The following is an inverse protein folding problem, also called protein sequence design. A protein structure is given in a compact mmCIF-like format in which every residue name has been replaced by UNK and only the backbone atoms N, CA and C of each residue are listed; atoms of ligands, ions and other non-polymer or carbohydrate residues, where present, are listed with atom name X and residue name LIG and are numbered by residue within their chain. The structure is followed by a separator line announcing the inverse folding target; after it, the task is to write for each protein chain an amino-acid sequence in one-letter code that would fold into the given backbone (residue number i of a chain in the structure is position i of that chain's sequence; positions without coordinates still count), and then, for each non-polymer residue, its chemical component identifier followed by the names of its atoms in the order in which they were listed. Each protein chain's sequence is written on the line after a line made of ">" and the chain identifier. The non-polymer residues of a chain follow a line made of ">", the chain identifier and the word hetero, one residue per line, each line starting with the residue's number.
data_IF_389578065577
#
_entry.id   IF_389578065577
#
_cell.length_a   1.000
_cell.length_b   1.000
_cell.length_c   1.000
_cell.angle_alpha   90.00
_cell.angle_beta   90.00
_cell.angle_gamma   90.00
#
_symmetry.space_group_name_H-M   'P 1'
#
loop_
_entity.id
_entity.type
_entity.pdbx_description
1 polymer ?
#
# COMPACT_ATOMS: atom_id res chain seq x y z
N UNK A 1 -2.93 18.83 -20.96
CA UNK A 1 -4.22 17.14 -20.13
C UNK A 1 -3.60 15.94 -19.81
N UNK A 2 -2.97 15.95 -18.96
CA UNK A 2 -1.76 14.93 -17.78
C UNK A 2 -2.71 13.39 -18.01
N UNK A 3 -1.90 11.96 -18.32
CA UNK A 3 -2.74 11.13 -18.83
C UNK A 3 -2.71 10.17 -17.31
N UNK A 4 -3.57 10.36 -17.07
CA UNK A 4 -4.02 9.80 -15.73
C UNK A 4 -4.09 8.12 -15.79
N UNK A 5 -4.44 8.06 -16.97
CA UNK A 5 -3.95 6.51 -17.28
C UNK A 5 -2.46 5.43 -17.34
N UNK A 6 -1.83 6.22 -17.88
CA UNK A 6 -0.34 5.88 -17.90
C UNK A 6 0.26 5.79 -16.80
N UNK A 7 0.11 6.52 -15.58
CA UNK A 7 0.32 6.73 -14.25
C UNK A 7 0.36 5.32 -14.05
N UNK A 8 -1.09 4.64 -14.11
CA UNK A 8 -1.51 3.39 -13.70
C UNK A 8 -0.27 2.10 -14.44
N UNK A 9 -0.41 3.20 -15.42
CA UNK A 9 0.71 1.73 -16.38
C UNK A 9 2.70 2.01 -15.99
N UNK A 10 2.94 2.98 -15.56
CA UNK A 10 4.10 3.28 -15.09
C UNK A 10 4.31 2.51 -13.50
N UNK A 11 3.67 2.49 -13.09
CA UNK A 11 3.95 2.15 -11.39
C UNK A 11 3.46 0.88 -11.35
N UNK A 12 3.37 -0.52 -12.53
CA UNK A 12 2.85 -1.80 -12.79
C UNK A 12 4.61 -1.88 -13.28
N UNK A 13 5.26 -1.65 -13.32
CA UNK A 13 6.94 -2.15 -13.33
C UNK A 13 7.81 -1.97 -12.11
N UNK A 14 7.40 -1.42 -11.37
CA UNK A 14 8.32 -1.04 -10.24
C UNK A 14 8.13 -1.73 -8.55
N UNK A 15 7.50 -3.09 -8.73
CA UNK A 15 7.57 -3.54 -7.47
C UNK A 15 8.30 -5.01 -7.64
N UNK A 16 9.24 -4.91 -7.15
CA UNK A 16 10.04 -6.40 -6.77
C UNK A 16 10.19 -6.43 -4.76
N UNK A 17 10.45 -7.94 -5.15
CA UNK A 17 10.90 -8.87 -4.25
C UNK A 17 12.65 -8.50 -3.51
N UNK A 18 12.65 -7.87 -2.90
CA UNK A 18 14.04 -7.45 -2.03
C UNK A 18 14.67 -8.91 -2.29
N UNK A 19 15.97 -9.28 -2.13
CA UNK A 19 16.70 -10.44 -1.87
C UNK A 19 16.59 -11.41 -0.62
N UNK A 20 16.24 -10.46 0.46
CA UNK A 20 15.45 -11.25 1.50
C UNK A 20 14.25 -12.06 1.79
N UNK A 21 13.46 -11.84 1.10
CA UNK A 21 12.22 -12.21 0.99
C UNK A 21 11.10 -11.69 1.96
N UNK A 22 10.31 -10.85 1.04
CA UNK A 22 9.19 -10.07 2.21
C UNK A 22 9.02 -8.57 2.22
N UNK A 23 9.69 -8.05 1.38
CA UNK A 23 9.74 -6.64 1.33
C UNK A 23 9.24 -5.82 -0.10
N UNK A 24 8.19 -4.96 -0.19
CA UNK A 24 7.79 -4.55 -1.19
C UNK A 24 8.55 -3.26 -1.86
N UNK A 25 9.15 -3.31 -2.57
CA UNK A 25 10.10 -2.28 -3.15
C UNK A 25 9.63 -1.40 -4.26
N UNK A 26 9.35 -0.39 -3.85
CA UNK A 26 9.68 0.52 -5.21
C UNK A 26 10.29 0.26 -5.87
N UNK A 27 10.77 -0.25 -7.68
CA UNK A 27 11.97 -0.07 -8.07
C UNK A 27 12.03 1.23 -8.34
N UNK A 28 13.16 1.85 -7.35
CA UNK A 28 13.83 2.99 -7.51
C UNK A 28 14.96 2.95 -6.73
N UNK A 29 15.63 1.44 -7.16
CA UNK A 29 17.09 1.42 -6.22
C UNK A 29 18.26 1.91 -7.28
N UNK A 30 17.95 3.16 -7.59
CA UNK A 30 19.43 3.71 -8.05
C UNK A 30 18.89 5.40 -7.66
N UNK A 31 19.07 6.02 -6.46
CA UNK A 31 19.00 7.39 -5.94
C UNK A 31 18.42 7.59 -5.18
N UNK A 32 17.05 6.88 -5.20
CA UNK A 32 16.02 6.91 -3.56
C UNK A 32 16.67 7.77 -2.44
N UNK A 33 16.03 8.36 -1.39
CA UNK A 33 16.85 8.56 -0.11
C UNK A 33 15.86 7.81 0.83
N UNK A 34 16.79 7.47 1.50
CA UNK A 34 15.86 6.22 2.76
C UNK A 34 16.30 7.06 3.89
N UNK A 35 15.38 7.21 4.76
CA UNK A 35 15.64 7.36 6.37
C UNK A 35 14.79 5.89 6.94
N UNK A 36 15.38 6.49 8.58
CA UNK A 36 14.81 5.54 9.44
C UNK A 36 13.52 6.32 10.19
N UNK A 37 12.09 5.52 10.22
CA UNK A 37 11.31 6.24 10.71
C UNK A 37 11.03 5.49 12.22
N UNK A 38 9.60 5.66 12.93
CA UNK A 38 9.28 4.80 13.79
C UNK A 38 8.38 3.35 13.30
N UNK A 39 7.97 3.62 12.18
CA UNK A 39 7.67 2.61 11.64
C UNK A 39 8.80 1.70 10.76
N UNK A 40 9.67 1.31 11.26
CA UNK A 40 10.99 1.50 10.41
C UNK A 40 11.56 1.97 9.08
N UNK A 41 11.96 1.50 8.20
CA UNK A 41 12.66 1.31 6.79
C UNK A 41 11.51 2.68 6.77
N UNK A 42 11.92 3.63 5.92
CA UNK A 42 11.01 5.05 5.27
C UNK A 42 11.82 5.76 3.87
N UNK A 43 11.44 4.78 2.56
CA UNK A 43 11.69 5.23 1.16
C UNK A 43 11.17 6.27 0.79
N UNK A 44 11.79 7.32 -0.20
CA UNK A 44 11.31 8.20 -1.07
C UNK A 44 11.94 8.42 -2.12
N UNK A 45 11.15 8.82 -3.54
CA UNK A 45 11.73 9.37 -4.49
C UNK A 45 10.66 10.24 -4.77
N UNK A 46 11.43 11.47 -5.77
CA UNK A 46 10.63 12.30 -6.27
C UNK A 46 11.38 12.24 -7.90
N UNK A 47 10.31 11.88 -8.27
CA UNK A 47 10.40 12.00 -10.41
C UNK A 47 10.44 13.30 -10.56
N UNK A 48 11.20 13.22 -12.07
CA UNK A 48 10.85 14.61 -13.13
C UNK A 48 10.10 15.17 -12.97
N UNK A 49 9.11 14.74 -12.67
CA UNK A 49 8.00 15.67 -12.79
C UNK A 49 7.01 16.14 -11.74
N UNK A 50 8.01 16.11 -10.62
CA UNK A 50 8.00 16.39 -9.48
C UNK A 50 6.85 15.38 -8.83
N UNK A 51 6.11 14.60 -8.91
CA UNK A 51 5.77 13.89 -8.01
C UNK A 51 6.62 12.82 -7.41
N UNK A 52 5.78 12.14 -6.09
CA UNK A 52 6.89 11.68 -5.29
C UNK A 52 5.78 9.83 -4.85
N UNK A 53 6.59 9.19 -4.95
CA UNK A 53 7.05 7.81 -4.19
C UNK A 53 7.24 7.66 -2.92
N UNK A 54 6.26 7.21 -1.99
CA UNK A 54 6.75 6.83 -0.63
C UNK A 54 6.62 5.54 -0.45
N UNK A 55 7.40 4.65 0.03
CA UNK A 55 7.41 3.46 0.86
C UNK A 55 7.21 3.39 2.08
N UNK A 56 6.98 2.06 2.65
CA UNK A 56 7.04 1.60 4.09
C UNK A 56 7.13 0.55 4.06
N UNK A 57 8.39 -0.36 3.54
CA UNK A 57 8.76 -2.06 3.19
C UNK A 57 8.12 -2.53 4.84
N UNK A 58 8.40 -2.14 5.81
CA UNK A 58 7.97 -2.95 7.12
C UNK A 58 6.49 -3.02 7.56
N UNK A 59 5.63 -1.71 6.77
CA UNK A 59 4.81 -1.77 7.35
C UNK A 59 3.59 -2.32 5.67
N UNK A 60 4.32 -2.50 4.63
CA UNK A 60 3.84 -3.50 3.21
C UNK A 60 3.05 -2.02 2.70
N UNK A 61 3.05 -0.75 2.50
CA UNK A 61 2.72 0.54 2.56
C UNK A 61 3.54 1.37 1.22
N UNK A 62 2.72 1.41 0.15
CA UNK A 62 3.45 2.28 -0.94
C UNK A 62 2.41 3.44 -1.14
N UNK A 63 2.80 4.86 -1.07
CA UNK A 63 2.16 5.77 -1.61
C UNK A 63 2.56 6.87 -2.69
N UNK A 64 1.76 7.23 -3.84
CA UNK A 64 1.91 8.00 -5.09
C UNK A 64 1.48 9.55 -4.42
N UNK A 65 1.97 10.44 -5.03
CA UNK A 65 1.89 11.94 -4.91
C UNK A 65 2.05 12.50 -5.95
N UNK A 66 1.25 13.48 -6.54
CA UNK A 66 1.37 14.02 -7.76
C UNK A 66 2.02 15.56 -7.48
N UNK A 67 2.21 16.18 -7.97
CA UNK A 67 2.92 17.60 -8.28
C UNK A 67 2.06 18.29 -7.56
N UNK A 68 0.65 18.54 -7.65
CA UNK A 68 -0.02 18.93 -6.58
C UNK A 68 -0.28 18.60 -5.29
N UNK A 69 0.78 18.18 -4.64
CA UNK A 69 0.74 17.42 -3.48
C UNK A 69 -0.08 16.47 -2.67
N UNK A 70 -0.94 15.71 -4.09
CA UNK A 70 -2.51 15.07 -3.63
C UNK A 70 -2.18 13.50 -3.92
N UNK A 71 -2.34 12.64 -2.91
CA UNK A 71 -2.14 11.23 -3.42
C UNK A 71 -3.18 10.73 -4.44
N UNK A 72 -2.32 10.34 -4.72
CA UNK A 72 -2.69 9.41 -6.25
C UNK A 72 -3.25 8.11 -6.50
N UNK A 73 -2.22 7.55 -5.34
CA UNK A 73 -2.74 5.91 -5.15
C UNK A 73 -1.97 5.53 -3.48
N UNK A 74 -2.84 4.55 -3.02
CA UNK A 74 -2.44 3.73 -2.12
C UNK A 74 -2.44 2.49 -2.26
N UNK A 75 -0.71 1.71 -2.19
CA UNK A 75 -1.21 -0.05 -2.44
C UNK A 75 -0.63 -0.46 -1.28
N UNK A 76 -1.11 -1.25 -0.81
CA UNK A 76 -0.99 -2.27 0.23
C UNK A 76 -0.39 -3.64 -0.54
N UNK A 77 0.74 -4.28 -0.21
CA UNK A 77 0.89 -5.39 0.13
C UNK A 77 0.59 -6.57 1.02
N UNK A 78 -0.15 -7.45 1.05
CA UNK A 78 -1.62 -7.65 1.58
C UNK A 78 -0.72 -8.55 2.19
N UNK A 79 -0.06 -9.58 2.08
CA UNK A 79 0.86 -10.42 2.74
C UNK A 79 1.83 -9.50 3.67
N UNK A 80 2.49 -9.08 3.49
CA UNK A 80 3.59 -8.17 4.35
C UNK A 80 2.70 -7.06 5.14
N UNK A 81 1.40 -6.68 5.04
CA UNK A 81 0.82 -5.99 5.67
C UNK A 81 0.27 -6.36 6.64
N UNK A 82 -0.61 -7.56 6.62
CA UNK A 82 -1.09 -8.59 7.34
C UNK A 82 0.07 -9.22 8.21
N UNK A 83 0.86 -9.66 7.96
CA UNK A 83 2.25 -10.57 8.47
C UNK A 83 2.98 -9.67 9.78
N UNK A 84 2.67 -8.68 9.77
CA UNK A 84 3.35 -7.61 10.50
C UNK A 84 2.23 -7.63 12.14
N UNK A 85 0.87 -8.51 11.55
CA UNK A 85 0.39 -8.38 13.32
C UNK A 85 0.97 -9.53 13.45
N UNK A 86 0.90 -9.14 15.71
CA UNK A 86 1.42 -9.97 15.99
C UNK A 86 0.74 -11.23 16.12
N UNK A 87 1.22 -12.18 16.84
CA UNK A 87 0.10 -13.50 16.42
C UNK A 87 -0.37 -13.72 17.20
N UNK A 88 -0.55 -13.25 18.75
CA UNK A 88 -1.45 -13.19 19.57
C UNK A 88 -2.72 -12.64 18.66
N UNK A 89 -2.47 -11.53 18.29
CA UNK A 89 -3.93 -10.25 17.56
C UNK A 89 -4.25 -11.31 16.22
N UNK A 90 -3.25 -12.20 15.94
CA UNK A 90 -3.90 -12.96 14.59
C UNK A 90 -4.96 -13.89 15.09
N UNK A 91 -5.07 -14.38 16.46
CA UNK A 91 -6.27 -15.33 16.60
C UNK A 91 -7.08 -14.34 17.13
N UNK A 92 -7.62 -13.60 17.41
CA UNK A 92 -8.31 -12.43 17.29
C UNK A 92 -9.07 -12.18 16.23
N UNK A 93 -8.49 -12.08 14.74
CA UNK A 93 -9.08 -12.26 13.27
C UNK A 93 -10.30 -12.83 13.33
N UNK A 94 -11.14 -12.44 12.39
CA UNK A 94 -12.39 -13.31 12.22
C UNK A 94 -11.97 -15.13 11.93
N UNK A 95 -10.92 -15.09 11.21
CA UNK A 95 -10.88 -16.56 11.00
C UNK A 95 -9.79 -17.18 12.02
N UNK A 96 -8.89 -16.15 12.82
CA UNK A 96 -7.95 -16.76 13.59
C UNK A 96 -7.17 -16.79 12.92
N UNK A 97 -6.97 -16.15 11.93
CA UNK A 97 -5.22 -15.60 10.73
C UNK A 97 -5.10 -16.51 9.78
N UNK A 98 -5.96 -17.58 10.14
CA UNK A 98 -5.85 -19.10 8.86
C UNK A 98 -5.92 -18.71 7.58
N UNK A 99 -6.51 -17.71 7.03
CA UNK A 99 -6.79 -17.67 5.71
C UNK A 99 -5.33 -16.28 5.04
N UNK A 100 -5.16 -15.22 6.64
CA UNK A 100 -3.85 -14.54 6.10
C UNK A 100 -2.47 -15.68 6.18
N UNK A 101 -2.26 -16.57 7.02
CA UNK A 101 -1.34 -17.47 7.14
C UNK A 101 -0.89 -18.39 6.03
N UNK A 102 -2.80 -18.95 4.91
CA UNK A 102 -2.30 -19.53 4.21
C UNK A 102 -2.13 -18.51 2.25
N UNK A 103 -2.43 -17.35 2.65
CA UNK A 103 -2.31 -16.99 1.23
C UNK A 103 -0.80 -16.28 1.60
N UNK A 104 -0.30 -15.99 3.10
CA UNK A 104 0.89 -15.99 2.90
C UNK A 104 2.07 -16.79 2.34
N UNK A 105 1.74 -18.14 3.16
CA UNK A 105 2.31 -19.11 2.18
C UNK A 105 2.09 -19.62 1.01
N UNK A 106 0.85 -19.66 0.53
CA UNK A 106 0.60 -19.82 -0.89
C UNK A 106 1.42 -18.79 -1.97
N UNK A 107 1.56 -17.54 -1.60
CA UNK A 107 2.49 -16.48 -2.16
C UNK A 107 3.98 -16.60 -2.34
N UNK A 108 4.46 -17.00 -0.93
CA UNK A 108 6.18 -17.32 -0.41
C UNK A 108 6.20 -18.66 -1.46
N UNK A 109 5.46 -19.60 -1.94
CA UNK A 109 5.78 -21.33 -2.22
C UNK A 109 6.12 -20.73 -4.06
N UNK A 110 4.98 -20.00 -4.00
CA UNK A 110 4.88 -19.35 -5.59
C UNK A 110 5.65 -18.19 -5.95
N UNK A 111 6.59 -17.79 -5.07
CA UNK A 111 7.19 -16.30 -5.29
C UNK A 111 6.75 -15.06 -5.62
N UNK A 112 5.54 -15.18 -5.49
CA UNK A 112 4.46 -13.89 -5.80
C UNK A 112 3.92 -13.12 -4.50
N UNK A 113 3.29 -12.35 -5.43
CA UNK A 113 3.14 -10.55 -4.35
C UNK A 113 1.84 -10.21 -5.00
N UNK A 114 0.59 -10.06 -3.66
CA UNK A 114 -0.81 -9.97 -4.01
C UNK A 114 -0.85 -8.43 -3.37
N UNK A 115 -1.24 -7.19 -4.82
CA UNK A 115 -1.23 -6.05 -3.89
C UNK A 115 -2.94 -6.00 -3.90
N UNK A 116 -3.07 -4.68 -3.29
CA UNK A 116 -4.59 -3.99 -3.20
C UNK A 116 -4.30 -2.45 -3.37
N UNK A 117 -4.25 -2.10 -4.42
CA UNK A 117 -4.33 -0.69 -4.97
C UNK A 117 -5.28 0.22 -4.77
N UNK A 118 -5.67 1.30 -4.08
CA UNK A 118 -6.78 2.37 -4.44
C UNK A 118 -6.07 3.23 -5.24
N UNK A 119 -6.85 3.96 -6.11
CA UNK A 119 -6.21 5.07 -7.03
C UNK A 119 -7.57 6.67 -6.69
N UNK A 120 -7.41 7.11 -5.56
CA UNK A 120 -8.34 8.10 -5.38
C UNK A 120 -8.93 8.63 -5.96
N UNK A 121 -8.22 9.40 -7.04
CA UNK A 121 -8.41 10.93 -7.93
C UNK A 121 -9.01 10.38 -9.32
N UNK A 122 -9.11 8.58 -9.38
CA UNK A 122 -9.94 8.46 -10.41
C UNK A 122 -10.84 6.98 -10.37
N UNK A 123 -11.16 7.17 -8.96
CA UNK A 123 -11.93 6.21 -7.99
C UNK A 123 -12.32 4.65 -8.77
N UNK A 124 -11.14 4.40 -8.69
CA UNK A 124 -10.59 2.77 -9.21
C UNK A 124 -10.01 1.98 -8.08
N UNK A 125 -9.86 0.69 -7.81
CA UNK A 125 -8.97 -0.15 -6.75
C UNK A 125 -9.14 -0.96 -8.05
N UNK A 126 -7.63 -1.53 -7.87
CA UNK A 126 -7.06 -2.93 -8.42
C UNK A 126 -6.47 -4.13 -7.31
N UNK A 127 -6.94 -5.41 -7.70
CA UNK A 127 -6.54 -6.35 -6.86
C UNK A 127 -5.38 -6.82 -8.17
N UNK A 128 -4.32 -7.47 -7.66
CA UNK A 128 -3.11 -7.69 -8.62
C UNK A 128 -2.30 -8.79 -7.96
N UNK A 129 -1.87 -9.83 -8.69
CA UNK A 129 -0.86 -10.95 -8.49
C UNK A 129 -0.14 -10.96 -9.02
N UNK A 130 1.13 -10.55 -8.54
CA UNK A 130 2.55 -10.49 -9.59
C UNK A 130 3.59 -11.61 -8.99
N UNK A 131 4.65 -11.41 -9.90
CA UNK A 131 5.86 -12.47 -9.89
C UNK A 131 6.82 -11.77 -9.93
N UNK A 132 7.98 -11.97 -10.10
CA UNK A 132 9.22 -11.09 -10.00
C UNK A 132 9.46 -10.62 -11.28
N UNK A 133 8.85 -10.90 -12.44
CA UNK A 133 8.87 -10.10 -13.66
C UNK A 133 7.30 -9.94 -13.84
N UNK A 134 6.70 -10.22 -14.17
CA UNK A 134 4.90 -9.82 -15.05
C UNK A 134 3.70 -10.00 -13.82
N UNK A 135 3.13 -9.49 -14.28
CA UNK A 135 1.21 -9.44 -14.04
C UNK A 135 0.72 -11.21 -14.15
N UNK A 136 0.22 -11.53 -12.84
CA UNK A 136 -0.16 -12.58 -12.39
C UNK A 136 -1.55 -12.75 -13.20
N UNK A 137 -2.41 -11.61 -12.15
CA UNK A 137 -3.85 -11.53 -12.36
C UNK A 137 -4.47 -10.35 -11.72
N UNK A 138 -5.24 -9.81 -12.31
CA UNK A 138 -5.59 -8.68 -12.23
C UNK A 138 -6.76 -8.39 -11.55
N UNK A 139 -8.02 -7.65 -11.06
CA UNK A 139 -9.45 -7.48 -10.38
C UNK A 139 -9.27 -5.81 -10.45
N UNK A 140 -10.38 -5.04 -11.08
CA UNK A 140 -10.36 -3.97 -11.67
C UNK A 140 -11.68 -3.66 -11.29
N UNK A 141 -12.05 -2.91 -10.26
CA UNK A 141 -13.01 -2.19 -9.57
C UNK A 141 -13.21 -0.53 -10.00
N UNK A 142 -13.94 -0.42 -10.94
CA UNK A 142 -14.14 1.38 -11.37
C UNK A 142 -15.14 1.82 -10.53
N UNK A 143 -15.83 3.44 -10.67
CA UNK A 143 -16.29 3.88 -9.90
C UNK A 143 -16.76 3.54 -8.95
N UNK A 144 -15.88 3.42 -8.17
CA UNK A 144 -15.95 3.21 -6.78
C UNK A 144 -16.35 4.99 -5.59
N UNK A 145 -17.42 4.75 -4.80
CA UNK A 145 -17.68 5.76 -3.65
C UNK A 145 -16.85 5.99 -2.57
N UNK A 146 -15.48 6.26 -2.62
CA UNK A 146 -14.49 6.08 -1.54
C UNK A 146 -15.17 6.68 -0.69
N UNK A 147 -15.95 8.18 -0.35
CA UNK A 147 -16.68 8.27 0.40
C UNK A 147 -17.37 8.25 1.10
N UNK A 148 -18.28 7.20 0.48
CA UNK A 148 -18.85 5.92 1.73
C UNK A 148 -18.30 5.06 2.45
N UNK A 149 -17.40 4.89 1.70
CA UNK A 149 -16.52 3.92 2.12
C UNK A 149 -16.78 2.41 0.82
N UNK A 150 -15.95 1.76 0.36
CA UNK A 150 -16.35 0.80 -0.24
C UNK A 150 -15.81 -0.55 0.40
N UNK A 151 -15.92 -1.02 0.50
CA UNK A 151 -16.04 -3.07 0.76
C UNK A 151 -15.85 -4.08 -0.27
N UNK A 152 -15.13 -5.10 0.23
CA UNK A 152 -14.77 -6.34 -0.82
C UNK A 152 -13.93 -7.38 -0.26
N UNK A 153 -13.71 -8.15 -1.20
CA UNK A 153 -12.93 -9.27 -1.07
C UNK A 153 -11.91 -10.00 -1.88
N UNK A 154 -10.87 -9.95 -1.73
CA UNK A 154 -9.92 -10.70 -2.81
C UNK A 154 -9.97 -11.87 -1.89
N UNK A 155 -10.19 -13.02 -3.48
CA UNK A 155 -10.52 -14.43 -3.83
C UNK A 155 -8.92 -14.84 -4.08
N UNK A 156 -8.34 -15.21 -3.22
CA UNK A 156 -6.82 -15.73 -3.54
C UNK A 156 -6.84 -17.10 -3.06
N UNK A 157 -6.50 -18.27 -4.28
CA UNK A 157 -6.35 -19.95 -4.00
C UNK A 157 -7.48 -20.73 -3.28
N UNK A 158 -8.22 -20.14 -2.98
CA UNK A 158 -9.63 -20.53 -2.30
C UNK A 158 -9.62 -19.66 -0.65
N UNK A 159 -8.61 -19.15 -0.16
CA UNK A 159 -9.07 -18.28 0.76
C UNK A 159 -9.37 -16.66 0.40
N UNK A 160 -9.98 -15.97 1.45
CA UNK A 160 -10.68 -14.91 1.50
C UNK A 160 -10.02 -13.51 2.37
N UNK A 161 -9.40 -12.69 1.70
CA UNK A 161 -9.16 -11.43 2.39
C UNK A 161 -10.09 -10.39 2.19
N UNK A 162 -10.70 -10.03 3.41
CA UNK A 162 -11.31 -8.75 3.09
C UNK A 162 -10.78 -6.75 3.38
N UNK A 163 -11.54 -6.47 2.54
CA UNK A 163 -11.03 -4.91 2.67
C UNK A 163 -11.82 -4.28 2.41
N UNK A 164 -11.69 -2.58 3.15
CA UNK A 164 -12.15 -1.47 3.30
C UNK A 164 -12.09 -0.78 2.48
N UNK A 165 -12.15 0.49 2.09
CA UNK A 165 -11.15 1.58 1.59
C UNK A 165 -12.17 2.51 1.75
N UNK A 166 -11.89 3.89 2.22
CA UNK A 166 -12.63 5.32 2.40
C UNK A 166 -11.91 6.44 2.77
N UNK A 167 -12.53 6.97 1.85
CA UNK A 167 -11.62 8.68 2.17
C UNK A 167 -12.29 9.63 2.97
N UNK A 168 -12.06 9.88 4.04
CA UNK A 168 -12.10 10.51 5.17
C UNK A 168 -11.79 11.94 5.66
N UNK A 169 -12.15 13.15 5.28
CA UNK A 169 -11.54 14.34 4.94
C UNK A 169 -9.82 14.39 4.40
N UNK A 170 -8.78 14.64 4.93
CA UNK A 170 -7.50 14.24 4.60
C UNK A 170 -6.68 13.30 4.99
N UNK A 171 -7.59 12.12 5.34
CA UNK A 171 -7.14 11.13 5.38
C UNK A 171 -7.53 10.02 4.28
N UNK A 172 -7.13 8.95 3.79
CA UNK A 172 -7.21 7.72 3.24
C UNK A 172 -7.04 6.24 4.12
N UNK A 173 -8.24 6.17 4.14
CA UNK A 173 -8.23 4.82 5.14
C UNK A 173 -7.85 3.27 3.96
N UNK A 174 -7.23 2.29 4.46
CA UNK A 174 -7.29 1.38 3.76
C UNK A 174 -6.76 0.15 4.90
N UNK A 175 -8.06 -0.43 5.02
CA UNK A 175 -8.10 -1.63 6.50
C UNK A 175 -7.96 -2.93 5.49
N UNK A 176 -7.21 -3.71 5.85
CA UNK A 176 -7.17 -5.25 5.20
C UNK A 176 -7.03 -6.34 6.40
N UNK A 177 -8.04 -7.42 6.60
CA UNK A 177 -8.15 -8.08 7.00
C UNK A 177 -8.88 -9.48 6.58
N UNK A 178 -9.74 -10.06 7.87
CA UNK A 178 -10.22 -11.55 7.42
C UNK A 178 -12.03 -11.26 7.81
N UNK A 179 -12.43 -12.45 7.23
CA UNK A 179 -14.28 -12.71 7.04
C UNK A 179 -14.51 -13.48 7.72
N UNK A 180 -15.36 -14.56 8.56
CA UNK A 180 -15.86 -14.89 8.67
C UNK A 180 -17.20 -15.28 8.77
N UNK A 181 -18.34 -15.72 8.10
CA UNK A 181 -19.49 -15.33 7.61
C UNK A 181 -19.29 -13.91 8.24
N UNK A 182 -20.39 -13.35 8.64
CA UNK A 182 -20.91 -11.88 9.01
C UNK A 182 -19.75 -11.33 10.46
N UNK A 183 -18.98 -11.81 10.63
CA UNK A 183 -17.76 -11.43 11.19
C UNK A 183 -16.89 -10.73 11.03
N UNK A 184 -16.27 -9.74 10.96
CA UNK A 184 -14.85 -9.08 9.96
C UNK A 184 -14.39 -8.06 10.72
N UNK A 185 -12.66 -8.64 10.57
CA UNK A 185 -11.76 -8.05 11.42
C UNK A 185 -10.60 -7.61 10.58
N UNK A 186 -10.99 -6.38 11.05
CA UNK A 186 -10.22 -5.52 9.34
C UNK A 186 -8.92 -4.49 10.31
N UNK A 187 -7.31 -4.94 9.91
CA UNK A 187 -6.16 -3.56 10.27
C UNK A 187 -6.30 -2.35 9.45
N UNK A 188 -6.48 -1.56 9.92
CA UNK A 188 -6.37 -0.24 9.03
C UNK A 188 -4.90 0.30 8.85
N UNK A 189 -4.79 1.25 7.60
CA UNK A 189 -3.99 1.77 7.88
C UNK A 189 -4.32 3.24 7.36
N UNK A 190 -4.09 4.41 7.87
CA UNK A 190 -4.62 6.25 7.24
C UNK A 190 -2.86 6.41 6.57
N UNK A 191 -3.75 6.84 5.65
CA UNK A 191 -2.38 7.62 5.25
C UNK A 191 -3.16 9.02 4.25
N UNK A 192 -2.12 10.21 4.37
CA UNK A 192 -2.56 11.50 4.23
C UNK A 192 -2.85 11.93 2.67
N UNK A 193 -4.26 12.53 2.69
CA UNK A 193 -4.79 12.50 1.37
C UNK A 193 -3.74 13.35 0.41
N UNK A 194 -2.92 14.83 1.17
CA UNK A 194 -2.33 15.81 0.64
C UNK A 194 -1.18 16.06 1.67
N UNK A 195 0.02 15.92 0.84
CA UNK A 195 1.54 16.06 1.86
C UNK A 195 2.64 16.88 0.97
N UNK A 196 2.79 18.45 1.77
CA UNK A 196 4.09 19.25 1.06
C UNK A 196 5.22 18.53 1.52
N UNK A 197 5.64 17.41 0.48
CA UNK A 197 6.88 16.89 0.34
C UNK A 197 7.66 17.77 0.25
N UNK A 198 8.01 18.26 -0.94
CA UNK A 198 9.69 19.73 -1.11
C UNK A 198 9.94 20.28 0.09
N UNK A 199 8.90 20.85 0.69
CA UNK A 199 9.25 21.57 1.97
C UNK A 199 10.07 20.83 3.09
N UNK A 200 9.21 19.62 3.03
CA UNK A 200 9.82 18.48 4.20
C UNK A 200 11.52 17.89 3.33
N UNK A 201 11.45 17.53 2.05
CA UNK A 201 13.04 17.08 1.23
C UNK A 201 13.79 17.85 1.58
N UNK A 202 13.38 19.41 1.04
CA UNK A 202 14.67 20.17 1.37
C UNK A 202 14.84 21.05 2.27
N UNK A 203 14.27 20.85 3.18
CA UNK A 203 14.61 21.40 4.58
C UNK A 203 16.14 20.89 5.65
N UNK A 204 16.94 21.77 5.98
CA UNK A 204 18.21 21.19 6.44
C UNK A 204 17.82 20.29 8.16
N UNK A 205 16.55 20.55 8.34
CA UNK A 205 16.54 19.46 9.30
C UNK A 205 17.09 17.99 9.22
N UNK A 206 17.61 17.66 10.40
CA UNK A 206 18.29 16.14 10.33
C UNK A 206 16.92 14.87 10.35
N UNK A 207 15.89 15.59 10.95
CA UNK A 207 14.51 14.81 10.85
C UNK A 207 13.89 14.70 10.20
N UNK A 208 13.77 15.55 8.71
CA UNK A 208 13.16 15.89 7.47
C UNK A 208 12.05 14.55 6.91
N UNK A 209 13.25 13.41 6.82
CA UNK A 209 12.22 12.09 6.35
C UNK A 209 11.56 11.69 7.27
N UNK A 210 11.86 11.76 8.70
CA UNK A 210 11.09 10.69 10.07
C UNK A 210 9.60 11.78 10.11
N UNK A 211 10.02 13.33 10.11
CA UNK A 211 8.72 13.98 9.89
C UNK A 211 7.97 13.72 8.43
N UNK A 212 8.26 13.75 7.29
CA UNK A 212 7.60 13.17 6.36
C UNK A 212 7.35 11.86 6.45
N UNK A 213 7.75 10.52 6.91
CA UNK A 213 6.62 9.47 7.13
C UNK A 213 5.45 9.96 8.09
N UNK A 214 5.93 10.19 8.86
CA UNK A 214 5.03 10.78 10.09
C UNK A 214 3.42 11.16 9.80
N UNK A 215 3.95 12.34 8.93
CA UNK A 215 3.02 12.91 8.02
C UNK A 215 2.23 12.11 6.94
N UNK A 216 2.64 11.12 6.38
CA UNK A 216 2.21 10.48 5.59
C UNK A 216 1.03 9.76 5.86
N UNK A 217 2.00 8.48 7.50
CA UNK A 217 1.21 7.60 7.97
C UNK A 217 -0.04 8.14 9.07
N UNK A 218 0.43 9.25 9.18
CA UNK A 218 0.18 9.57 10.54
C UNK A 218 -0.74 11.00 10.51
N UNK A 219 -0.84 11.76 9.54
CA UNK A 219 -1.25 13.25 9.27
C UNK A 219 -0.75 13.82 10.45
N UNK A 220 0.47 13.56 10.37
CA UNK A 220 0.84 14.56 11.92
C UNK A 220 2.57 15.27 11.60
#
# INVERSE_FOLDING_TARGET
>A
MSNKTEWSRRWYGSIRRGNSGGATYGEGYSGGQVGHSRFGEFACRVGDQGEMVATFPDVGITCGYNDDKKLIFVCADVACFLGNVEKGKLVEMANGGDNIVSISRNLEAKGQVLFLTVFPTIARLAVETRDEVDLVSEDVIVNTDLTKGFDGLIRYMGSEIAYHTRKLGDEMFVSIGEQDGIRRTLVPVSVSNEVDYMTGIESENPKRYWNLADKIILNR
#
